data_IF_698055555431
#
_entry.id   IF_698055555431
#
_cell.length_a   1.000
_cell.length_b   1.000
_cell.length_c   1.000
_cell.angle_alpha   90.00
_cell.angle_beta   90.00
_cell.angle_gamma   90.00
#
_symmetry.space_group_name_H-M   'P 1'
#
loop_
_entity.id
_entity.type
_entity.pdbx_description
1 polymer ?
#
# COMPACT_ATOMS: atom_id res chain seq x y z
N UNK A 1 -34.27 7.13 13.31
CA UNK A 1 -33.81 5.49 12.84
C UNK A 1 -32.94 6.21 11.65
N UNK A 2 -32.97 6.83 10.56
CA UNK A 2 -31.63 7.11 9.75
C UNK A 2 -30.55 7.90 10.29
N UNK A 3 -30.25 8.26 11.06
CA UNK A 3 -29.11 9.08 11.52
C UNK A 3 -27.73 8.09 11.78
N UNK A 4 -28.26 6.39 12.16
CA UNK A 4 -27.29 5.07 12.55
C UNK A 4 -26.82 4.58 11.43
N UNK A 5 -27.14 4.58 10.56
CA UNK A 5 -26.56 3.60 8.74
C UNK A 5 -25.29 4.72 8.63
N UNK A 6 -25.19 5.64 8.84
CA UNK A 6 -24.25 6.58 8.54
C UNK A 6 -22.92 6.34 8.89
N UNK A 7 -23.11 5.55 10.44
CA UNK A 7 -21.96 5.30 10.93
C UNK A 7 -21.43 3.61 10.82
N UNK A 8 -22.15 2.74 10.93
CA UNK A 8 -22.22 1.31 10.17
C UNK A 8 -22.49 0.82 9.05
N UNK A 9 -22.43 -0.26 8.68
CA UNK A 9 -22.29 -0.99 7.54
C UNK A 9 -24.57 -1.60 7.69
N UNK A 10 -24.39 -2.38 8.88
CA UNK A 10 -25.21 -3.04 8.69
C UNK A 10 -25.84 -3.05 10.56
N UNK A 11 -27.23 -2.95 10.94
CA UNK A 11 -27.89 -2.77 11.83
C UNK A 11 -29.29 -3.67 12.58
N UNK A 12 -28.27 -4.32 13.02
CA UNK A 12 -29.69 -5.53 13.45
C UNK A 12 -30.54 -5.16 14.34
N UNK A 13 -31.58 -4.05 14.03
CA UNK A 13 -32.35 -3.93 15.26
C UNK A 13 -33.01 -4.51 16.07
N UNK A 14 -33.34 -6.16 15.95
CA UNK A 14 -33.30 -6.71 17.34
C UNK A 14 -32.90 -7.31 18.45
N UNK A 15 -31.34 -6.92 17.58
CA UNK A 15 -30.34 -7.57 18.87
C UNK A 15 -29.98 -6.62 19.36
N UNK A 16 -29.58 -4.83 18.49
CA UNK A 16 -29.34 -3.85 18.80
C UNK A 16 -27.72 -4.10 18.29
N UNK A 17 -27.65 -5.32 17.34
CA UNK A 17 -25.94 -5.24 16.94
C UNK A 17 -25.52 -4.53 15.56
N UNK A 18 -24.57 -3.83 15.74
CA UNK A 18 -23.86 -3.08 14.56
C UNK A 18 -22.64 -3.98 13.78
N UNK A 19 -22.56 -3.80 12.63
CA UNK A 19 -22.12 -4.69 11.37
C UNK A 19 -21.00 -3.52 11.08
N UNK A 20 -19.39 -3.98 11.04
CA UNK A 20 -18.57 -3.20 10.22
C UNK A 20 -17.90 -4.30 9.37
N UNK A 21 -17.95 -3.98 8.07
CA UNK A 21 -17.00 -4.29 7.02
C UNK A 21 -15.56 -4.14 7.05
N UNK A 22 -14.92 -4.04 8.08
CA UNK A 22 -13.48 -3.39 8.91
C UNK A 22 -12.58 -4.14 9.36
N UNK A 23 -11.06 -4.32 9.33
CA UNK A 23 -10.20 -5.60 9.68
C UNK A 23 -10.35 -5.36 11.39
N UNK A 24 -10.78 -6.81 11.72
CA UNK A 24 -10.89 -6.91 12.88
C UNK A 24 -9.83 -7.48 14.02
N UNK A 25 -8.78 -7.36 13.23
CA UNK A 25 -7.30 -7.13 14.23
C UNK A 25 -7.05 -5.63 14.53
N UNK A 26 -7.27 -4.61 13.47
CA UNK A 26 -7.25 -3.37 13.69
C UNK A 26 -8.71 -3.23 15.10
N UNK A 27 -9.38 -3.67 15.38
CA UNK A 27 -11.20 -2.96 15.61
C UNK A 27 -10.42 -3.61 17.25
N UNK A 28 -9.54 -4.59 17.35
CA UNK A 28 -9.25 -5.18 18.87
C UNK A 28 -8.53 -4.22 19.42
N UNK A 29 -7.77 -3.41 18.85
CA UNK A 29 -7.25 -2.61 19.56
C UNK A 29 -7.60 -1.21 19.40
N UNK A 30 -8.59 -0.88 18.55
CA UNK A 30 -9.49 0.61 18.74
C UNK A 30 -10.26 0.29 20.23
N UNK A 31 -10.73 -1.05 20.06
CA UNK A 31 -11.69 -1.46 21.05
C UNK A 31 -10.58 -0.98 22.61
N UNK A 32 -9.59 -1.41 22.71
CA UNK A 32 -9.06 -1.73 23.97
C UNK A 32 -8.86 -0.03 23.77
N UNK A 33 -8.28 0.91 23.03
CA UNK A 33 -8.07 1.68 23.43
C UNK A 33 -9.26 3.00 24.09
N UNK A 34 -10.76 2.67 23.67
CA UNK A 34 -12.05 2.97 24.31
C UNK A 34 -12.13 2.76 25.73
N UNK A 35 -11.20 1.74 25.56
CA UNK A 35 -11.27 1.18 27.14
C UNK A 35 -9.90 1.34 28.17
N UNK A 36 -9.43 1.73 27.79
CA UNK A 36 -7.88 2.30 28.97
C UNK A 36 -7.70 3.55 28.58
N UNK A 37 -8.00 4.27 27.58
CA UNK A 37 -7.48 5.62 26.96
C UNK A 37 -5.93 5.70 25.96
N UNK A 38 -5.40 4.10 26.16
CA UNK A 38 -4.23 3.94 25.75
C UNK A 38 -4.11 3.26 24.19
N UNK A 39 -3.52 3.89 23.06
CA UNK A 39 -3.42 3.31 21.57
C UNK A 39 -2.15 2.42 21.74
N UNK A 40 -2.78 1.78 21.73
CA UNK A 40 -1.37 0.29 21.09
C UNK A 40 -1.04 0.49 19.78
N UNK A 41 -0.07 0.61 19.19
CA UNK A 41 0.44 -0.06 18.32
C UNK A 41 0.97 -0.94 17.83
N UNK A 42 0.77 -2.17 17.06
CA UNK A 42 1.75 -3.24 16.78
C UNK A 42 2.63 -3.54 15.76
N UNK A 43 3.51 -3.65 16.17
CA UNK A 43 4.18 -3.78 14.63
C UNK A 43 4.01 -4.90 13.50
N UNK A 44 3.15 -5.88 13.90
CA UNK A 44 2.63 -6.79 12.24
C UNK A 44 2.09 -6.16 11.53
N UNK A 45 1.37 -4.81 11.78
CA UNK A 45 0.16 -4.30 11.39
C UNK A 45 1.05 -3.24 10.04
N UNK A 46 0.17 -3.35 9.09
CA UNK A 46 0.39 -1.94 7.75
C UNK A 46 0.45 -1.02 8.25
N UNK A 47 1.21 0.49 8.18
CA UNK A 47 1.06 1.69 8.67
C UNK A 47 0.28 2.33 8.20
N UNK A 48 -0.18 1.94 6.74
CA UNK A 48 -1.09 3.06 6.29
C UNK A 48 -2.39 2.45 6.64
N UNK A 49 -2.68 1.17 6.25
CA UNK A 49 -3.86 0.27 6.72
C UNK A 49 -4.23 0.66 8.47
N UNK A 50 -3.21 0.62 9.11
CA UNK A 50 -3.84 1.29 10.47
C UNK A 50 -3.95 2.77 10.67
N UNK A 51 -3.09 3.35 9.97
CA UNK A 51 -3.86 4.86 10.04
C UNK A 51 -5.40 4.97 9.21
N UNK A 52 -5.50 4.28 8.08
CA UNK A 52 -6.99 4.56 7.92
C UNK A 52 -8.25 4.29 8.94
N UNK A 53 -7.72 2.75 9.36
CA UNK A 53 -8.84 2.96 10.37
C UNK A 53 -9.11 3.47 11.64
N UNK A 54 -7.42 3.63 12.43
CA UNK A 54 -7.94 5.11 13.55
C UNK A 54 -8.59 6.38 13.09
N UNK A 55 -8.35 6.55 11.74
CA UNK A 55 -9.03 8.03 11.54
C UNK A 55 -10.66 7.43 11.48
N UNK A 56 -11.28 6.12 10.39
CA UNK A 56 -12.40 5.99 10.06
C UNK A 56 -13.29 5.97 11.87
N UNK A 57 -12.36 5.22 12.87
CA UNK A 57 -12.85 5.29 14.22
C UNK A 57 -12.61 6.56 15.01
N UNK A 58 -12.17 7.46 14.15
CA UNK A 58 -12.03 8.62 15.03
C UNK A 58 -11.10 9.29 15.96
N UNK A 59 -9.69 8.33 16.26
CA UNK A 59 -9.17 8.24 17.02
C UNK A 59 -7.83 8.73 16.46
N UNK A 60 -6.99 9.32 16.93
CA UNK A 60 -6.03 10.20 16.43
C UNK A 60 -4.35 9.36 17.26
N UNK A 61 -3.35 9.23 16.47
CA UNK A 61 -2.14 8.93 16.54
C UNK A 61 -1.76 9.15 17.76
N UNK A 62 -1.94 10.65 18.14
CA UNK A 62 -1.54 11.12 19.18
C UNK A 62 -1.62 10.56 20.62
N UNK A 63 -2.32 9.68 20.71
CA UNK A 63 -3.00 9.03 21.95
C UNK A 63 -2.12 7.37 21.96
N UNK A 64 -0.91 7.50 21.15
CA UNK A 64 -0.53 6.44 21.62
C UNK A 64 1.00 7.04 22.12
N UNK A 65 2.07 6.15 22.65
CA UNK A 65 3.66 6.42 23.89
C UNK A 65 3.84 7.25 22.75
N UNK A 66 5.02 8.00 23.33
CA UNK A 66 6.04 8.68 22.24
C UNK A 66 6.71 7.64 21.58
N UNK A 67 7.40 6.96 22.78
CA UNK A 67 7.93 5.61 21.81
C UNK A 67 7.62 4.95 20.64
N UNK A 68 5.98 4.60 20.77
CA UNK A 68 5.86 4.08 19.90
C UNK A 68 5.01 5.18 18.24
N UNK A 69 4.89 5.69 18.85
CA UNK A 69 4.62 6.74 17.77
C UNK A 69 5.79 7.08 16.95
N UNK A 70 7.05 7.32 17.43
CA UNK A 70 7.93 7.23 16.80
C UNK A 70 8.63 6.34 15.92
N UNK A 71 9.05 5.31 16.38
CA UNK A 71 9.08 3.64 15.85
C UNK A 71 8.17 3.79 14.34
N UNK A 72 6.54 4.03 14.90
CA UNK A 72 5.28 3.69 13.68
C UNK A 72 5.98 5.00 13.29
N UNK A 73 6.37 6.00 12.60
CA UNK A 73 6.38 7.28 11.79
C UNK A 73 8.01 6.56 10.85
N UNK A 74 9.19 6.41 11.58
CA UNK A 74 10.17 5.82 11.08
C UNK A 74 9.73 4.33 10.65
N UNK A 75 8.96 3.55 10.52
CA UNK A 75 8.60 2.28 9.47
C UNK A 75 7.75 3.07 8.30
N UNK A 76 6.82 4.03 8.89
CA UNK A 76 6.03 4.51 7.54
C UNK A 76 7.07 5.19 6.74
N UNK A 77 8.14 6.09 7.08
CA UNK A 77 9.15 6.44 6.21
C UNK A 77 9.54 5.68 5.39
N UNK A 78 10.03 4.39 6.10
CA UNK A 78 10.96 3.36 5.42
C UNK A 78 9.90 2.15 4.11
N UNK A 79 8.56 2.54 4.46
CA UNK A 79 7.62 1.78 3.20
C UNK A 79 7.56 2.53 2.33
N UNK A 80 7.25 4.35 2.46
CA UNK A 80 7.49 5.59 1.57
C UNK A 80 8.75 5.35 0.72
N UNK A 81 9.47 5.60 0.99
CA UNK A 81 10.79 5.29 0.13
C UNK A 81 10.94 3.71 -0.39
N UNK A 82 11.12 2.85 -0.12
CA UNK A 82 10.66 1.46 -1.09
C UNK A 82 9.98 1.83 -2.01
N UNK A 83 8.23 2.50 -1.85
CA UNK A 83 7.63 2.31 -2.43
C UNK A 83 7.91 3.44 -3.61
N UNK A 84 8.87 4.63 -3.55
CA UNK A 84 9.12 5.46 -4.25
C UNK A 84 10.29 4.90 -4.90
N UNK A 85 11.42 3.77 -4.71
CA UNK A 85 12.04 3.34 -5.49
C UNK A 85 11.51 2.33 -6.34
N UNK A 86 10.37 1.70 -6.30
CA UNK A 86 9.75 0.71 -6.53
C UNK A 86 8.92 1.18 -7.87
N UNK A 87 8.66 2.89 -7.49
CA UNK A 87 7.88 3.47 -8.95
C UNK A 87 9.07 4.09 -9.80
N UNK A 88 10.09 4.23 -9.30
CA UNK A 88 11.78 4.75 -10.26
C UNK A 88 11.81 3.76 -11.03
N UNK A 89 11.89 2.38 -10.20
CA UNK A 89 12.71 1.08 -11.38
C UNK A 89 11.57 0.70 -11.89
N UNK A 90 10.18 0.63 -11.67
CA UNK A 90 9.36 0.66 -12.91
C UNK A 90 9.15 1.49 -14.21
N UNK A 91 9.44 2.93 -13.64
CA UNK A 91 9.40 3.46 -14.60
C UNK A 91 10.34 3.71 -15.42
N UNK A 92 11.61 3.02 -15.11
CA UNK A 92 12.71 2.73 -15.85
C UNK A 92 12.47 1.53 -16.96
N UNK A 93 11.66 0.69 -16.18
CA UNK A 93 11.50 -0.91 -16.93
C UNK A 93 10.63 -0.14 -18.34
N UNK A 94 9.83 0.64 -17.88
CA UNK A 94 8.93 1.05 -18.68
C UNK A 94 9.44 2.27 -19.86
N UNK A 95 10.52 2.74 -19.75
CA UNK A 95 11.50 3.36 -20.53
C UNK A 95 12.18 2.50 -21.55
N UNK A 96 12.62 1.51 -20.81
CA UNK A 96 13.82 0.32 -21.36
C UNK A 96 12.72 -0.67 -22.47
N UNK A 97 11.46 -0.77 -22.32
CA UNK A 97 10.74 -1.19 -22.57
C UNK A 97 9.85 -0.39 -24.23
N UNK A 98 9.91 0.92 -23.91
CA UNK A 98 9.21 1.64 -25.18
C UNK A 98 10.09 1.62 -26.32
N UNK A 99 10.06 0.41 -26.92
CA UNK A 99 10.54 0.08 -28.51
C UNK A 99 10.20 1.25 -29.59
N UNK A 100 9.60 2.15 -29.53
CA UNK A 100 9.14 3.82 -30.02
C UNK A 100 10.50 4.10 -30.02
N UNK A 101 11.66 3.86 -29.51
CA UNK A 101 13.09 4.89 -29.06
C UNK A 101 13.59 4.40 -31.05
N UNK A 102 13.13 3.31 -31.17
CA UNK A 102 13.78 2.83 -32.20
C UNK A 102 13.09 3.19 -34.24
N UNK A 103 12.01 3.68 -34.14
CA UNK A 103 11.38 4.21 -34.98
C UNK A 103 11.80 5.20 -35.75
N UNK A 104 12.04 6.26 -35.21
CA UNK A 104 12.85 7.60 -35.95
C UNK A 104 13.98 7.11 -36.02
N UNK A 105 15.11 6.02 -35.80
CA UNK A 105 16.53 6.09 -36.11
C UNK A 105 16.83 5.68 -37.26
N UNK A 106 17.94 5.80 -37.80
CA UNK A 106 18.21 5.31 -39.20
C UNK A 106 18.54 3.69 -38.61
N UNK A 107 18.18 2.47 -39.08
CA UNK A 107 18.21 1.04 -39.46
C UNK A 107 17.77 0.73 -38.02
N UNK A 108 16.59 1.49 -38.19
CA UNK A 108 15.77 1.25 -36.33
C UNK A 108 15.22 -0.35 -36.18
N UNK A 109 14.54 -0.90 -36.86
CA UNK A 109 14.04 -2.19 -36.98
C UNK A 109 15.33 -3.49 -36.72
N UNK A 110 16.74 -2.84 -37.32
CA UNK A 110 17.54 -3.98 -37.46
C UNK A 110 18.36 -3.37 -35.87
N UNK A 111 18.55 -2.59 -35.45
CA UNK A 111 19.04 -2.07 -34.18
C UNK A 111 18.44 -2.81 -32.73
N UNK A 112 16.39 -2.96 -33.28
CA UNK A 112 15.86 -2.93 -32.19
C UNK A 112 16.04 -4.47 -31.93
N UNK A 113 16.48 -5.12 -33.02
CA UNK A 113 16.41 -6.73 -33.23
C UNK A 113 18.00 -6.99 -32.41
N UNK A 114 18.72 -6.22 -32.31
CA UNK A 114 20.19 -6.70 -31.88
C UNK A 114 20.11 -6.18 -30.77
N UNK A 115 19.26 -5.40 -30.12
CA UNK A 115 19.42 -4.96 -28.64
C UNK A 115 18.31 -6.11 -27.84
N UNK A 116 17.32 -6.50 -28.61
CA UNK A 116 16.24 -7.55 -27.92
C UNK A 116 16.96 -8.90 -27.99
N UNK A 117 17.92 -8.96 -28.53
CA UNK A 117 18.74 -10.22 -28.62
C UNK A 117 19.60 -10.36 -27.61
N UNK A 118 20.14 -8.77 -27.11
CA UNK A 118 21.68 -8.62 -26.01
C UNK A 118 21.02 -8.36 -24.52
N UNK A 119 19.42 -8.34 -24.62
CA UNK A 119 19.39 -7.35 -23.19
C UNK A 119 17.70 -8.30 -22.89
N UNK A 120 17.29 -9.13 -23.59
CA UNK A 120 16.09 -9.85 -23.29
C UNK A 120 16.45 -11.26 -24.05
N UNK A 121 16.79 -11.80 -22.64
CA UNK A 121 17.40 -13.54 -22.55
C UNK A 121 16.01 -14.37 -23.05
N UNK A 122 14.88 -13.55 -23.14
CA UNK A 122 13.85 -14.47 -23.25
C UNK A 122 13.07 -13.73 -24.76
N UNK A 123 13.45 -13.02 -25.44
CA UNK A 123 13.19 -12.24 -26.80
C UNK A 123 13.01 -13.70 -28.21
N UNK A 124 14.40 -14.20 -27.69
CA UNK A 124 14.59 -15.69 -28.64
C UNK A 124 15.17 -16.87 -28.42
N UNK A 125 15.53 -17.89 -28.87
CA UNK A 125 16.00 -19.17 -28.85
C UNK A 125 17.46 -18.71 -28.59
N UNK A 126 17.65 -17.30 -29.80
CA UNK A 126 19.39 -17.31 -29.32
C UNK A 126 19.72 -16.32 -28.60
N UNK A 127 18.73 -15.47 -27.77
CA UNK A 127 19.19 -14.56 -27.25
C UNK A 127 19.33 -15.23 -25.58
N UNK A 128 18.51 -16.41 -26.01
CA UNK A 128 18.69 -17.10 -24.27
C UNK A 128 20.02 -18.02 -24.34
N UNK A 129 20.45 -17.77 -25.46
CA UNK A 129 22.15 -19.05 -25.69
C UNK A 129 23.26 -18.00 -25.02
#
# INVERSE_FOLDING_TARGET
HNQKLDLCDDYVVQNNEFFFDRDPKIFHNIFNFYRTGVLSIKDDLCPYNFLEEIHYWGVRIKYSQRCCRISFEERQDELNEQLKIQKELMAELEKEENEEVYDHMTCGLTRRKIWNLMEKPFSSITAKL
#
